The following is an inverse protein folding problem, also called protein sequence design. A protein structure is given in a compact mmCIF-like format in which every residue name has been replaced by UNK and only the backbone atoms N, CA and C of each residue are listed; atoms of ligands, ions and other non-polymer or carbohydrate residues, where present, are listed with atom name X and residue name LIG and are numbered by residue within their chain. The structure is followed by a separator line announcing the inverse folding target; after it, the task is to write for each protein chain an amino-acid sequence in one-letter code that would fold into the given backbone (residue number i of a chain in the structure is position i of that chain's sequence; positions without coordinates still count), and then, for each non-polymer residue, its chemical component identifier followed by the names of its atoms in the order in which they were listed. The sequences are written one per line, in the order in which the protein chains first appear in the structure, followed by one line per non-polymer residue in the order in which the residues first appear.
data_IF_895701919488
#
_entry.id   IF_895701919488
#
_cell.length_a   1.000
_cell.length_b   1.000
_cell.length_c   1.000
_cell.angle_alpha   90.00
_cell.angle_beta   90.00
_cell.angle_gamma   90.00
#
_symmetry.space_group_name_H-M   'P 1'
#
loop_
_entity.id
_entity.type
_entity.pdbx_description
1 polymer ?
#
# COMPACT_ATOMS: atom_id res chain seq x y z
N UNK A 1 9.08 16.86 -26.28
CA UNK A 1 10.01 15.51 -26.39
C UNK A 1 11.25 15.65 -25.43
N UNK A 2 11.40 16.60 -25.27
CA UNK A 2 12.16 17.13 -23.49
C UNK A 2 11.54 16.10 -22.69
N UNK A 3 9.99 16.98 -22.25
CA UNK A 3 9.63 16.43 -21.41
C UNK A 3 9.66 14.77 -20.74
N UNK A 4 9.63 14.01 -22.01
CA UNK A 4 9.85 12.13 -21.85
C UNK A 4 11.16 12.15 -21.13
N UNK A 5 12.30 12.77 -21.53
CA UNK A 5 13.29 12.82 -20.66
C UNK A 5 13.65 13.28 -19.14
N UNK A 6 12.69 14.40 -19.22
CA UNK A 6 13.28 14.41 -17.66
C UNK A 6 12.09 13.50 -16.85
N UNK A 7 10.80 13.26 -17.36
CA UNK A 7 10.35 12.22 -16.75
C UNK A 7 10.64 11.04 -16.96
N UNK A 8 12.12 10.41 -17.26
CA UNK A 8 12.87 9.59 -17.05
C UNK A 8 13.85 9.39 -16.54
N UNK A 9 14.19 10.57 -16.49
CA UNK A 9 15.72 10.44 -15.28
C UNK A 9 14.85 10.53 -14.15
N UNK A 10 13.75 11.52 -13.84
CA UNK A 10 13.25 11.69 -12.57
C UNK A 10 12.84 10.14 -12.02
N UNK A 11 12.40 9.60 -12.76
CA UNK A 11 11.83 8.06 -12.17
C UNK A 11 12.78 7.18 -11.76
N UNK A 12 13.77 7.72 -12.94
CA UNK A 12 15.11 7.00 -12.61
C UNK A 12 15.88 7.12 -11.14
N UNK A 13 15.84 8.43 -10.21
CA UNK A 13 16.30 9.03 -9.64
C UNK A 13 15.42 8.54 -8.31
N UNK A 14 14.32 8.64 -8.41
CA UNK A 14 13.21 8.86 -7.28
C UNK A 14 12.40 7.78 -6.96
N UNK A 15 12.03 6.87 -8.52
CA UNK A 15 11.76 5.60 -8.67
C UNK A 15 9.93 6.33 -9.19
N UNK A 16 9.41 5.24 -9.55
CA UNK A 16 7.90 5.15 -10.39
C UNK A 16 6.85 6.72 -9.00
N UNK A 17 6.28 7.10 -9.56
CA UNK A 17 5.02 7.80 -8.70
C UNK A 17 3.93 7.14 -8.47
N UNK A 18 4.16 7.12 -6.71
CA UNK A 18 3.08 6.17 -6.35
C UNK A 18 1.75 6.84 -6.00
N UNK A 19 0.62 6.29 -7.00
CA UNK A 19 -0.84 6.35 -7.01
C UNK A 19 -1.18 5.98 -5.12
N UNK A 20 -2.60 7.08 -5.06
CA UNK A 20 -3.15 6.84 -3.86
C UNK A 20 -2.09 6.76 -2.00
N UNK A 21 -1.14 7.46 -2.35
CA UNK A 21 -0.37 7.34 -1.06
C UNK A 21 -0.76 7.64 0.30
N UNK A 22 -2.09 8.04 0.44
CA UNK A 22 -2.50 8.19 1.47
C UNK A 22 -2.82 6.59 1.79
N UNK A 23 -3.79 5.95 0.50
CA UNK A 23 -4.08 4.39 1.37
C UNK A 23 -2.75 3.71 1.61
N UNK A 24 -1.84 3.46 0.66
CA UNK A 24 -0.64 2.72 0.59
C UNK A 24 0.41 2.97 2.41
N UNK A 25 0.64 4.38 3.01
CA UNK A 25 0.41 4.58 3.54
C UNK A 25 -0.35 4.13 5.10
N UNK A 26 -1.49 3.89 5.06
CA UNK A 26 -2.50 2.98 6.34
C UNK A 26 -2.56 1.68 6.13
N UNK A 27 -2.43 1.40 4.75
CA UNK A 27 -2.62 0.05 4.44
C UNK A 27 -1.34 -0.71 4.11
N UNK A 28 -0.34 -0.39 4.98
CA UNK A 28 0.99 -1.27 4.69
C UNK A 28 1.56 -1.37 3.19
N UNK A 29 1.51 -0.41 2.75
CA UNK A 29 1.86 -0.21 1.55
C UNK A 29 1.06 -0.92 0.13
N UNK A 30 -0.28 -1.77 0.90
CA UNK A 30 -1.63 -2.34 -0.47
C UNK A 30 -2.14 -1.33 -0.38
N UNK A 31 -3.17 -0.98 -1.93
CA UNK A 31 -4.30 -0.81 -1.97
C UNK A 31 -5.40 -1.22 -1.79
N UNK A 32 -5.94 -0.25 -1.58
CA UNK A 32 -7.26 -0.41 -0.20
C UNK A 32 -8.29 -1.98 -1.23
N UNK A 33 -8.32 -1.41 -2.43
CA UNK A 33 -9.25 -2.53 -3.01
C UNK A 33 -8.39 -4.02 -3.04
N UNK A 34 -7.41 -4.17 -2.85
CA UNK A 34 -6.48 -5.56 -2.90
C UNK A 34 -6.69 -6.63 -1.87
N UNK A 35 -7.42 -5.81 -0.42
CA UNK A 35 -7.52 -6.51 0.32
C UNK A 35 -8.97 -6.72 1.79
N UNK A 36 -8.29 -8.14 1.25
CA UNK A 36 -9.44 -8.78 1.66
C UNK A 36 -10.10 -8.64 2.91
N UNK A 37 -8.82 -8.58 4.14
CA UNK A 37 -8.99 -8.04 5.70
C UNK A 37 -8.06 -7.24 6.39
N UNK A 38 -8.70 -6.07 6.85
CA UNK A 38 -7.11 -5.37 7.94
C UNK A 38 -7.84 -5.17 8.98
N UNK A 39 -6.92 -5.28 10.26
CA UNK A 39 -6.75 -5.82 11.14
C UNK A 39 -6.15 -4.51 11.87
N UNK A 40 -7.00 -3.69 13.29
CA UNK A 40 -6.20 -2.76 13.94
C UNK A 40 -5.31 -3.37 15.02
N UNK A 41 -4.30 -2.67 15.34
CA UNK A 41 -3.38 -2.92 16.46
C UNK A 41 -3.45 -3.79 17.61
N UNK A 42 -4.32 -3.62 18.03
CA UNK A 42 -5.34 -3.81 19.11
C UNK A 42 -5.77 -5.37 19.05
N UNK A 43 -6.23 -5.54 17.39
CA UNK A 43 -6.82 -7.22 17.19
C UNK A 43 -6.20 -7.77 17.42
N UNK A 44 -4.63 -7.18 16.08
CA UNK A 44 -3.68 -8.13 16.39
C UNK A 44 -3.00 -8.62 18.03
N UNK A 45 -2.85 -8.05 18.81
CA UNK A 45 -2.20 -8.28 20.03
C UNK A 45 -3.19 -9.22 20.89
N UNK A 46 -4.56 -9.39 20.63
CA UNK A 46 -5.51 -10.24 21.43
C UNK A 46 -5.21 -11.69 21.78
N UNK A 47 -4.67 -12.48 22.05
CA UNK A 47 -4.43 -13.84 22.23
C UNK A 47 -5.35 -14.70 21.13
N UNK A 48 -6.87 -14.30 20.90
CA UNK A 48 -7.72 -14.83 19.78
C UNK A 48 -7.53 -13.63 18.80
N UNK A 49 -6.59 -13.78 18.02
CA UNK A 49 -6.30 -12.99 16.91
C UNK A 49 -7.06 -13.55 16.04
N UNK A 50 -8.14 -13.14 15.45
CA UNK A 50 -9.21 -13.18 14.82
C UNK A 50 -9.38 -15.27 14.11
N UNK A 51 -10.12 -15.82 14.39
CA UNK A 51 -10.89 -16.89 13.75
C UNK A 51 -11.28 -16.54 12.52
N UNK A 52 -10.54 -16.30 11.39
CA UNK A 52 -11.01 -16.30 9.74
C UNK A 52 -11.28 -17.65 9.73
N UNK A 53 -12.92 -17.58 9.94
CA UNK A 53 -13.34 -18.11 8.63
C UNK A 53 -13.01 -17.87 7.18
N UNK A 54 -11.86 -18.92 6.50
CA UNK A 54 -11.49 -18.39 5.02
C UNK A 54 -13.49 -18.65 4.43
N UNK A 55 -13.78 -17.68 3.14
CA UNK A 55 -14.14 -17.78 2.61
C UNK A 55 -14.74 -18.98 1.82
#
# INVERSE_FOLDING_TARGET
MSDQLEEYLERGMYGAKETKRDERRYFLTALRENIEIALKKGQVMKKDAAKIKPL
#
